data_IF_742217058241
#
_entry.id   IF_742217058241
#
_cell.length_a   1.000
_cell.length_b   1.000
_cell.length_c   1.000
_cell.angle_alpha   90.00
_cell.angle_beta   90.00
_cell.angle_gamma   90.00
#
_symmetry.space_group_name_H-M   'P 1'
#
loop_
_entity.id
_entity.type
_entity.pdbx_description
1 polymer ?
#
# COMPACT_ATOMS: atom_id res chain seq x y z
N UNK A 1 -28.01 51.74 -31.46
CA UNK A 1 -27.60 52.03 -30.48
C UNK A 1 -28.49 50.97 -29.89
N UNK A 2 -28.12 49.26 -29.92
CA UNK A 2 -28.67 48.38 -29.52
C UNK A 2 -28.05 46.96 -29.82
N UNK A 3 -26.90 46.71 -30.57
CA UNK A 3 -25.88 45.91 -30.59
C UNK A 3 -25.61 45.28 -29.47
N UNK A 4 -24.77 46.17 -28.71
CA UNK A 4 -23.91 45.69 -27.56
C UNK A 4 -24.48 45.33 -26.80
N UNK A 5 -25.94 45.31 -25.75
CA UNK A 5 -26.84 45.03 -25.36
C UNK A 5 -26.62 43.72 -25.25
N UNK A 6 -26.70 43.06 -26.40
CA UNK A 6 -27.12 41.89 -26.88
C UNK A 6 -26.24 40.24 -26.36
N UNK A 7 -24.85 41.31 -26.77
CA UNK A 7 -23.61 40.73 -26.41
C UNK A 7 -23.13 40.58 -25.11
N UNK A 8 -23.07 42.12 -24.32
CA UNK A 8 -23.17 41.71 -22.90
C UNK A 8 -24.46 40.80 -22.11
N UNK A 9 -25.53 40.57 -22.64
CA UNK A 9 -26.45 39.44 -21.95
C UNK A 9 -26.21 38.16 -22.47
N UNK A 10 -25.32 37.80 -23.51
CA UNK A 10 -24.95 36.36 -24.08
C UNK A 10 -23.82 36.33 -23.19
N UNK A 11 -22.85 37.29 -22.85
CA UNK A 11 -21.54 36.83 -21.90
C UNK A 11 -22.11 36.29 -20.45
N UNK A 12 -23.04 37.39 -19.82
CA UNK A 12 -23.76 37.48 -18.31
C UNK A 12 -24.96 35.82 -18.69
N UNK A 13 -25.01 35.39 -19.80
CA UNK A 13 -25.60 34.03 -19.45
C UNK A 13 -24.61 32.82 -19.69
N UNK A 14 -23.57 33.30 -20.78
CA UNK A 14 -22.47 32.31 -20.61
C UNK A 14 -21.51 32.20 -19.10
N UNK A 15 -21.73 33.21 -18.57
CA UNK A 15 -20.81 33.20 -17.01
C UNK A 15 -21.54 32.50 -16.07
N UNK A 16 -23.04 33.01 -16.45
CA UNK A 16 -23.61 32.18 -15.01
C UNK A 16 -24.17 30.74 -15.13
N UNK A 17 -23.81 30.19 -16.93
CA UNK A 17 -23.93 28.81 -16.48
C UNK A 17 -22.57 28.30 -16.84
N UNK A 18 -21.44 28.69 -16.47
CA UNK A 18 -19.85 28.32 -16.07
C UNK A 18 -20.17 28.21 -14.98
N UNK A 19 -20.71 29.03 -14.21
CA UNK A 19 -20.91 28.85 -12.47
C UNK A 19 -21.27 27.77 -11.64
N UNK A 20 -22.81 27.77 -12.56
CA UNK A 20 -23.26 26.65 -12.45
C UNK A 20 -23.01 24.59 -12.42
N UNK A 21 -21.88 24.91 -13.42
CA UNK A 21 -21.69 23.50 -14.09
C UNK A 21 -20.50 23.25 -12.46
N UNK A 22 -20.21 23.57 -11.36
CA UNK A 22 -19.07 23.41 -10.94
C UNK A 22 -19.39 22.72 -9.31
N UNK A 23 -20.82 22.50 -9.59
CA UNK A 23 -21.00 22.16 -7.52
C UNK A 23 -21.16 20.62 -7.38
N UNK A 24 -21.41 19.91 -8.55
CA UNK A 24 -21.71 18.75 -7.82
C UNK A 24 -20.30 17.69 -8.20
N UNK A 25 -19.01 17.53 -7.74
CA UNK A 25 -17.91 16.85 -7.68
C UNK A 25 -17.54 16.87 -6.63
N UNK A 26 -17.59 16.61 -5.55
CA UNK A 26 -17.12 16.61 -3.53
C UNK A 26 -18.30 15.82 -2.96
N UNK A 27 -18.30 14.87 -2.84
CA UNK A 27 -18.41 13.63 -1.72
C UNK A 27 -18.57 12.12 -2.31
N UNK A 28 -16.98 11.90 -2.49
CA UNK A 28 -17.03 10.60 -2.23
C UNK A 28 -17.20 10.03 -0.97
N UNK A 29 -18.05 9.64 -0.45
CA UNK A 29 -18.22 9.16 1.14
C UNK A 29 -17.35 8.99 2.04
N UNK A 30 -17.29 9.67 3.24
CA UNK A 30 -16.55 9.48 4.57
C UNK A 30 -16.14 8.04 4.15
N UNK A 31 -14.62 8.20 3.85
CA UNK A 31 -14.23 6.25 4.07
C UNK A 31 -14.30 6.78 6.07
N UNK A 32 -15.00 5.69 6.77
CA UNK A 32 -14.37 5.70 7.70
C UNK A 32 -12.45 4.79 7.49
N UNK A 33 -11.98 5.77 7.69
CA UNK A 33 -10.46 4.88 8.16
C UNK A 33 -10.42 4.93 8.90
N UNK A 34 -11.13 3.73 9.41
CA UNK A 34 -10.62 2.73 10.73
C UNK A 34 -9.30 1.98 10.76
N UNK A 35 -8.34 2.55 11.74
CA UNK A 35 -7.50 2.29 12.00
C UNK A 35 -7.03 1.18 12.05
N UNK A 36 -5.71 0.36 10.83
CA UNK A 36 -6.06 -0.48 10.96
C UNK A 36 -5.03 -1.47 12.10
N UNK A 37 -5.50 -2.09 12.66
CA UNK A 37 -5.15 -2.75 13.95
C UNK A 37 -4.59 -4.01 13.23
N UNK A 38 -3.52 -4.45 14.20
CA UNK A 38 -2.49 -5.86 14.01
C UNK A 38 -2.74 -6.09 15.09
N UNK A 39 -2.77 -7.49 14.88
CA UNK A 39 -2.46 -8.46 16.40
C UNK A 39 -0.89 -8.38 16.48
N UNK A 40 -0.48 -9.31 17.60
CA UNK A 40 1.17 -9.19 17.91
C UNK A 40 2.28 -10.37 16.77
N UNK A 41 1.47 -11.06 16.30
CA UNK A 41 2.02 -12.24 15.42
C UNK A 41 1.78 -11.13 13.82
N UNK A 42 1.24 -9.71 13.77
CA UNK A 42 0.95 -9.49 12.03
C UNK A 42 -0.16 -10.40 11.39
N UNK A 43 -1.00 -11.37 11.86
CA UNK A 43 -1.35 -11.84 11.36
C UNK A 43 -2.47 -11.72 10.15
N UNK A 44 -2.92 -10.43 10.29
CA UNK A 44 -3.97 -9.85 9.66
C UNK A 44 -3.19 -8.88 8.28
N UNK A 45 -1.77 -9.26 8.06
CA UNK A 45 -0.55 -8.15 7.61
C UNK A 45 -0.68 -9.07 6.16
N UNK A 46 -0.41 -8.27 5.12
CA UNK A 46 -0.17 -9.36 3.44
C UNK A 46 1.60 -8.90 3.34
N UNK A 47 1.85 -10.00 3.69
CA UNK A 47 3.46 -10.57 3.40
C UNK A 47 3.61 -10.86 1.87
N UNK A 48 4.89 -10.42 1.50
CA UNK A 48 5.19 -10.33 -0.10
C UNK A 48 5.33 -11.78 -0.88
N UNK A 49 5.30 -12.88 0.19
CA UNK A 49 5.97 -14.14 -0.18
C UNK A 49 5.12 -15.10 0.89
N UNK A 50 4.83 -16.26 0.49
CA UNK A 50 4.19 -17.36 1.43
C UNK A 50 5.69 -17.18 2.77
N UNK A 51 5.27 -17.13 4.04
CA UNK A 51 5.63 -17.02 5.22
C UNK A 51 5.58 -18.40 5.78
N UNK A 52 6.38 -18.71 6.61
CA UNK A 52 6.53 -20.11 6.73
C UNK A 52 6.47 -19.94 8.73
N UNK A 53 6.34 -21.18 9.38
CA UNK A 53 6.78 -20.32 11.34
C UNK A 53 7.71 -21.56 11.56
N UNK A 54 8.57 -21.24 12.33
CA UNK A 54 9.21 -22.22 13.28
C UNK A 54 9.36 -22.26 14.84
N UNK A 55 8.77 -23.63 14.97
CA UNK A 55 8.52 -23.74 16.80
C UNK A 55 9.67 -24.01 17.53
N UNK A 56 10.36 -23.44 18.50
CA UNK A 56 11.16 -24.15 18.85
C UNK A 56 11.46 -23.48 20.60
N UNK A 57 12.01 -24.62 21.52
CA UNK A 57 12.22 -23.63 22.95
C UNK A 57 13.32 -22.64 23.26
N UNK A 58 12.78 -21.51 23.62
CA UNK A 58 14.44 -20.33 24.01
C UNK A 58 13.67 -19.74 25.22
N UNK A 59 15.11 -19.90 26.25
CA UNK A 59 14.76 -19.20 27.67
C UNK A 59 13.74 -19.91 28.32
N UNK A 60 13.26 -20.91 28.86
CA UNK A 60 12.35 -21.65 28.81
C UNK A 60 11.10 -21.31 28.83
N UNK A 61 10.80 -20.40 27.44
CA UNK A 61 9.44 -20.72 26.48
C UNK A 61 9.30 -21.58 25.06
N UNK A 62 7.95 -21.75 24.83
CA UNK A 62 8.23 -22.12 23.08
C UNK A 62 7.75 -20.96 22.74
N UNK A 63 8.37 -20.74 22.15
CA UNK A 63 8.49 -19.63 20.75
C UNK A 63 8.36 -19.93 19.29
N UNK A 64 7.85 -19.06 18.23
CA UNK A 64 7.55 -18.81 17.63
C UNK A 64 8.10 -18.27 16.25
N UNK A 65 8.86 -18.32 15.43
CA UNK A 65 9.28 -17.56 14.38
C UNK A 65 8.81 -17.34 12.86
N UNK A 66 8.53 -16.25 12.51
CA UNK A 66 7.87 -16.03 10.79
C UNK A 66 9.02 -15.95 10.24
N UNK A 67 9.42 -16.95 9.33
CA UNK A 67 10.30 -16.60 8.26
C UNK A 67 9.63 -16.56 6.83
N UNK A 68 9.82 -16.14 5.83
CA UNK A 68 9.56 -16.37 4.14
C UNK A 68 11.06 -16.95 3.72
N UNK A 69 10.42 -18.05 3.11
CA UNK A 69 11.56 -18.78 2.06
C UNK A 69 11.45 -18.33 0.45
N UNK A 70 12.08 -18.42 0.03
CA UNK A 70 12.28 -18.29 -1.69
C UNK A 70 12.88 -19.64 -2.07
N UNK A 71 12.67 -20.47 -2.70
CA UNK A 71 13.03 -21.40 -3.52
C UNK A 71 14.29 -21.16 -4.50
N UNK A 72 15.52 -22.18 -4.38
CA UNK A 72 15.95 -21.23 -5.35
C UNK A 72 15.99 -21.48 -6.85
N UNK A 73 16.06 -20.64 -7.80
CA UNK A 73 15.61 -20.72 -9.46
C UNK A 73 16.66 -21.70 -10.28
N UNK A 74 17.56 -21.76 -9.75
CA UNK A 74 18.84 -22.45 -10.12
C UNK A 74 19.23 -23.63 -9.17
N UNK A 75 19.87 -24.71 -9.57
CA UNK A 75 20.98 -25.58 -8.97
C UNK A 75 22.08 -24.45 -7.86
N UNK A 76 22.57 -24.02 -8.41
CA UNK A 76 24.28 -23.72 -7.89
C UNK A 76 23.92 -22.34 -7.22
N UNK A 77 22.63 -21.77 -7.10
CA UNK A 77 22.71 -20.57 -6.11
C UNK A 77 22.97 -20.56 -4.64
N UNK A 78 23.72 -19.58 -4.37
CA UNK A 78 23.99 -19.58 -3.08
C UNK A 78 22.90 -19.39 -1.86
N UNK A 79 22.99 -19.58 -0.25
CA UNK A 79 21.99 -19.20 0.37
C UNK A 79 22.73 -17.87 1.17
N UNK A 80 21.37 -16.86 1.12
CA UNK A 80 21.60 -15.51 1.75
C UNK A 80 20.46 -15.85 2.40
N UNK A 81 20.48 -14.95 4.03
CA UNK A 81 19.77 -14.80 4.83
C UNK A 81 19.64 -13.31 5.50
N UNK A 82 18.09 -12.57 4.72
CA UNK A 82 18.04 -11.43 5.26
C UNK A 82 17.81 -10.98 6.69
N UNK A 83 18.46 -10.20 7.69
CA UNK A 83 17.57 -10.09 8.73
C UNK A 83 16.85 -9.05 9.05
N UNK A 84 15.76 -8.52 9.39
CA UNK A 84 15.44 -7.39 9.75
C UNK A 84 16.02 -6.06 10.49
N UNK A 85 15.54 -4.83 10.80
CA UNK A 85 15.97 -3.75 11.44
C UNK A 85 14.83 -4.44 12.56
N UNK A 86 15.09 -3.51 13.73
CA UNK A 86 14.03 -3.79 15.04
C UNK A 86 12.68 -2.74 14.83
N UNK A 87 12.55 -2.10 13.92
CA UNK A 87 11.34 -1.43 13.59
C UNK A 87 10.93 -1.79 12.39
N UNK A 88 11.39 -2.73 11.59
CA UNK A 88 10.26 -3.37 10.64
C UNK A 88 10.78 -4.88 10.59
N UNK A 89 9.84 -5.42 9.76
CA UNK A 89 9.09 -6.94 10.14
C UNK A 89 10.09 -7.45 8.55
N UNK A 90 9.86 -8.41 8.38
CA UNK A 90 10.23 -8.78 7.01
C UNK A 90 9.99 -8.87 5.88
N UNK A 91 8.81 -8.54 5.50
CA UNK A 91 8.61 -7.89 4.53
C UNK A 91 9.28 -6.77 3.96
N UNK A 92 9.73 -5.56 4.84
CA UNK A 92 10.48 -4.97 3.90
C UNK A 92 11.61 -5.28 3.33
N UNK A 93 12.07 -6.74 3.06
CA UNK A 93 13.19 -7.30 2.38
C UNK A 93 12.47 -7.53 1.06
N UNK A 94 11.61 -7.15 0.99
CA UNK A 94 10.96 -7.38 -0.98
C UNK A 94 11.33 -7.47 -1.48
N UNK A 95 12.12 -5.96 -1.76
CA UNK A 95 13.03 -5.52 -3.32
C UNK A 95 14.33 -6.31 -3.34
N UNK A 96 14.93 -6.39 -2.19
CA UNK A 96 16.09 -7.03 -2.05
C UNK A 96 16.40 -8.82 -2.40
N UNK A 97 14.98 -9.26 -1.84
CA UNK A 97 14.96 -10.67 -1.85
C UNK A 97 14.90 -11.26 -3.34
N UNK A 98 13.99 -9.83 -3.89
CA UNK A 98 13.63 -10.17 -5.26
C UNK A 98 14.89 -10.41 -6.20
N UNK A 99 16.01 -8.78 -5.95
CA UNK A 99 16.75 -8.91 -6.82
C UNK A 99 18.07 -9.96 -6.41
N UNK A 100 18.22 -10.34 -5.24
CA UNK A 100 19.07 -11.15 -5.08
C UNK A 100 18.94 -12.61 -5.92
N UNK A 101 17.48 -12.95 -5.62
CA UNK A 101 16.80 -14.41 -6.24
C UNK A 101 16.58 -14.38 -7.85
N UNK A 102 16.95 -12.86 -8.15
CA UNK A 102 17.04 -13.25 -9.84
C UNK A 102 19.01 -13.06 -10.30
N UNK A 103 19.78 -13.23 -9.69
CA UNK A 103 20.89 -13.26 -9.56
C UNK A 103 21.64 -14.66 -9.46
#
# INVERSE_FOLDING_TARGET
MNKDKGIYLIIFLLTTVLLAVSKDTLSKGTQNSGVQSYDKFLSNYTYPFEFYTYSFPSQGKDMKMAYMYLRPKKPQMGFITLLHGKNFNGAYWEETANYLHEK
#
